data_IF_144223637667
#
_entry.id   IF_144223637667
#
_cell.length_a   1.000
_cell.length_b   1.000
_cell.length_c   1.000
_cell.angle_alpha   90.00
_cell.angle_beta   90.00
_cell.angle_gamma   90.00
#
_symmetry.space_group_name_H-M   'P 1'
#
loop_
_entity.id
_entity.type
_entity.pdbx_description
1 polymer ?
#
# COMPACT_ATOMS: atom_id res chain seq x y z
N UNK A 1 22.27 54.53 -1.98
CA UNK A 1 22.80 53.29 -1.25
C UNK A 1 22.30 52.31 -2.26
N UNK A 2 23.89 52.13 -2.56
CA UNK A 2 23.78 51.18 -3.66
C UNK A 2 24.92 49.62 -2.72
N UNK A 3 23.74 48.59 -2.85
CA UNK A 3 24.14 47.44 -2.09
C UNK A 3 25.28 46.88 -3.13
N UNK A 4 26.20 46.63 -3.18
CA UNK A 4 26.99 45.57 -3.86
C UNK A 4 26.40 43.77 -3.14
N UNK A 5 25.98 43.03 -4.15
CA UNK A 5 25.84 41.63 -3.31
C UNK A 5 26.59 41.08 -4.47
N UNK A 6 27.43 40.32 -3.40
CA UNK A 6 28.37 38.55 -4.49
C UNK A 6 28.26 37.13 -3.63
N UNK A 7 27.65 36.89 -5.11
CA UNK A 7 26.91 35.40 -5.35
C UNK A 7 28.26 34.58 -5.01
N UNK A 8 28.50 33.27 -4.71
CA UNK A 8 28.75 32.24 -4.88
C UNK A 8 28.59 31.36 -6.37
N UNK A 9 29.31 30.17 -6.88
CA UNK A 9 28.47 29.53 -7.94
C UNK A 9 27.39 28.67 -7.62
N UNK A 10 26.67 28.52 -8.44
CA UNK A 10 25.36 28.40 -8.45
C UNK A 10 24.26 29.29 -7.68
N UNK A 11 24.33 30.21 -7.40
CA UNK A 11 23.60 31.26 -6.75
C UNK A 11 22.50 31.97 -7.66
N UNK A 12 21.66 31.94 -7.42
CA UNK A 12 20.53 32.89 -8.30
C UNK A 12 20.61 34.38 -7.54
N UNK A 13 20.76 35.49 -7.26
CA UNK A 13 20.04 36.51 -7.00
C UNK A 13 18.85 37.29 -7.32
N UNK A 14 17.96 37.25 -6.80
CA UNK A 14 16.77 37.79 -6.68
C UNK A 14 16.36 39.05 -6.19
N UNK A 15 16.44 40.34 -6.82
CA UNK A 15 16.36 41.75 -6.11
C UNK A 15 15.23 42.58 -6.57
N UNK A 16 14.49 42.65 -5.61
CA UNK A 16 12.78 44.24 -5.74
C UNK A 16 12.50 44.40 -4.80
N UNK A 17 11.85 45.54 -5.07
CA UNK A 17 11.78 46.51 -3.81
C UNK A 17 10.33 46.30 -3.00
N UNK A 18 10.06 44.99 -2.84
CA UNK A 18 9.13 44.75 -2.55
C UNK A 18 8.95 42.49 -2.08
N UNK A 19 8.87 41.99 -1.51
CA UNK A 19 8.39 40.61 -1.12
C UNK A 19 8.34 40.06 -2.38
N UNK A 20 9.79 39.02 -2.28
CA UNK A 20 9.80 38.24 -3.58
C UNK A 20 8.90 36.79 -2.67
N UNK A 21 8.01 36.76 -3.73
CA UNK A 21 7.36 35.11 -3.44
C UNK A 21 7.83 34.12 -4.71
N UNK A 22 9.00 33.18 -4.15
CA UNK A 22 9.34 32.58 -4.65
C UNK A 22 8.16 31.39 -4.82
N UNK A 23 7.65 30.86 -6.18
CA UNK A 23 6.37 30.42 -6.34
C UNK A 23 7.07 28.82 -6.55
N UNK A 24 6.91 27.88 -4.99
CA UNK A 24 7.36 26.49 -5.35
C UNK A 24 5.85 25.81 -5.78
N UNK A 25 6.54 25.03 -7.39
CA UNK A 25 4.97 24.62 -7.42
C UNK A 25 3.80 23.85 -7.29
N UNK A 26 3.75 23.27 -6.18
CA UNK A 26 2.63 23.11 -5.35
C UNK A 26 1.41 24.28 -4.98
N UNK A 27 2.34 25.89 -4.82
CA UNK A 27 1.38 26.73 -4.06
C UNK A 27 0.53 26.99 -5.05
N UNK A 28 0.35 26.67 -5.97
CA UNK A 28 -0.65 26.75 -7.10
C UNK A 28 -1.83 26.24 -7.13
N UNK A 29 -1.15 24.84 -7.18
CA UNK A 29 -2.62 23.77 -6.93
C UNK A 29 -3.27 23.73 -5.72
N UNK A 30 -2.68 24.07 -4.34
CA UNK A 30 -3.19 24.21 -3.19
C UNK A 30 -4.39 25.46 -3.19
N UNK A 31 -3.73 26.52 -3.88
CA UNK A 31 -4.70 27.75 -3.79
C UNK A 31 -5.82 27.71 -4.90
N UNK A 32 -5.58 27.01 -6.23
CA UNK A 32 -6.96 26.30 -6.77
C UNK A 32 -7.91 25.46 -6.25
N UNK A 33 -7.47 24.79 -5.02
CA UNK A 33 -8.57 23.87 -4.39
C UNK A 33 -8.65 24.67 -3.40
N UNK A 34 -8.07 25.11 -2.69
CA UNK A 34 -8.78 26.45 -1.58
C UNK A 34 -9.70 27.55 -2.21
N UNK A 35 -9.32 28.04 -3.43
CA UNK A 35 -10.53 28.69 -3.96
C UNK A 35 -11.48 27.86 -4.18
N UNK A 36 -11.23 26.80 -5.00
CA UNK A 36 -12.70 26.21 -5.56
C UNK A 36 -13.59 25.82 -4.29
N UNK A 37 -12.83 25.21 -3.35
CA UNK A 37 -13.54 25.10 -2.18
C UNK A 37 -14.43 25.81 -1.41
N UNK A 38 -13.39 27.13 -1.25
CA UNK A 38 -14.58 28.25 -0.70
C UNK A 38 -15.15 29.06 -1.24
N UNK A 39 -15.58 28.83 -2.70
CA UNK A 39 -17.11 29.56 -3.51
C UNK A 39 -17.64 28.32 -3.33
N UNK A 40 -17.54 27.59 -3.02
CA UNK A 40 -18.52 26.02 -2.97
C UNK A 40 -19.37 26.12 -1.50
N UNK A 41 -18.06 26.14 -0.11
CA UNK A 41 -18.55 26.19 0.73
C UNK A 41 -19.93 27.30 0.99
N UNK A 42 -19.74 28.37 0.48
CA UNK A 42 -20.76 29.28 0.87
C UNK A 42 -22.26 28.86 0.31
N UNK A 43 -21.91 28.05 -0.81
CA UNK A 43 -23.21 27.85 -2.07
C UNK A 43 -23.71 26.67 -1.64
N UNK A 44 -22.70 25.68 -1.01
CA UNK A 44 -23.17 24.20 -0.24
C UNK A 44 -24.06 24.07 1.02
N UNK A 45 -23.42 25.00 1.99
CA UNK A 45 -23.65 24.66 3.24
C UNK A 45 -24.45 25.75 3.82
N UNK A 46 -25.15 26.78 2.45
CA UNK A 46 -25.55 28.22 3.22
C UNK A 46 -25.38 29.12 4.65
N UNK A 47 -26.63 29.32 5.15
CA UNK A 47 -26.04 29.81 6.64
C UNK A 47 -26.33 28.83 7.48
N UNK A 48 -25.12 28.82 8.47
CA UNK A 48 -24.78 28.30 9.37
C UNK A 48 -24.64 29.29 10.64
N UNK A 49 -24.54 28.50 11.70
CA UNK A 49 -24.36 28.92 12.86
C UNK A 49 -22.98 29.21 13.66
N UNK A 50 -22.22 30.41 13.96
CA UNK A 50 -21.71 30.85 14.09
C UNK A 50 -20.54 29.42 14.67
N UNK A 51 -20.52 28.88 15.65
CA UNK A 51 -19.79 27.45 15.90
C UNK A 51 -19.65 26.48 15.16
N UNK A 52 -20.88 26.05 13.78
CA UNK A 52 -20.22 25.45 13.03
C UNK A 52 -19.40 25.82 11.99
N UNK A 53 -19.33 27.38 11.95
CA UNK A 53 -18.55 27.74 10.61
C UNK A 53 -16.94 27.35 11.32
N UNK A 54 -16.96 27.76 12.54
CA UNK A 54 -15.53 27.74 13.04
C UNK A 54 -15.35 26.26 12.90
N UNK A 55 -16.04 25.40 13.41
CA UNK A 55 -15.41 23.92 13.19
C UNK A 55 -15.16 23.57 11.88
N UNK A 56 -16.03 23.93 10.66
CA UNK A 56 -15.41 24.09 9.46
C UNK A 56 -14.33 24.23 9.31
N UNK A 57 -13.91 25.57 9.41
CA UNK A 57 -12.78 26.25 9.44
C UNK A 57 -11.69 25.71 9.58
N UNK A 58 -11.93 25.36 10.95
CA UNK A 58 -11.00 24.52 11.41
C UNK A 58 -10.72 22.78 10.61
N UNK A 59 -11.52 22.33 10.49
CA UNK A 59 -11.49 20.45 9.80
C UNK A 59 -10.60 21.24 8.27
N UNK A 60 -10.96 22.61 7.84
CA UNK A 60 -10.53 22.78 6.16
C UNK A 60 -9.25 22.91 6.69
N UNK A 61 -8.87 23.76 7.86
CA UNK A 61 -7.54 24.01 7.81
C UNK A 61 -6.66 22.82 7.93
N UNK A 62 -7.33 21.96 8.78
CA UNK A 62 -6.08 20.52 9.16
C UNK A 62 -5.80 19.75 7.70
N UNK A 63 -7.14 19.76 7.08
CA UNK A 63 -7.33 18.85 5.37
C UNK A 63 -6.07 19.91 4.66
N UNK A 64 -6.14 21.18 4.62
CA UNK A 64 -5.26 22.02 3.16
C UNK A 64 -3.39 21.90 4.20
N UNK A 65 -3.61 22.02 5.14
CA UNK A 65 -2.36 22.01 6.09
C UNK A 65 -1.85 20.51 5.58
N UNK A 66 -2.25 19.31 5.51
CA UNK A 66 -1.94 18.00 5.05
C UNK A 66 -1.47 18.11 3.53
N UNK A 67 -2.60 18.53 2.64
CA UNK A 67 -2.77 18.81 1.22
C UNK A 67 -1.02 19.49 0.78
N UNK A 68 -0.91 20.30 1.43
CA UNK A 68 0.13 21.24 0.89
C UNK A 68 1.37 20.51 1.48
N UNK A 69 1.54 19.75 2.09
CA UNK A 69 2.32 18.83 2.61
C UNK A 69 3.09 17.60 1.59
N UNK A 70 1.28 16.81 0.92
CA UNK A 70 1.60 16.33 0.22
C UNK A 70 1.65 16.68 -1.56
N UNK A 71 1.01 17.63 -1.89
CA UNK A 71 1.43 18.24 -2.99
C UNK A 71 3.06 18.54 -3.13
N UNK A 72 3.75 18.49 -2.00
CA UNK A 72 5.61 18.85 -2.25
C UNK A 72 6.18 17.77 -2.88
N UNK A 73 5.10 16.92 -2.98
CA UNK A 73 5.71 15.14 -3.59
C UNK A 73 5.16 14.85 -5.01
N UNK A 74 4.06 15.77 -5.60
CA UNK A 74 3.96 15.43 -6.72
C UNK A 74 5.06 15.30 -7.88
N UNK A 75 4.64 14.29 -8.95
CA UNK A 75 5.45 13.67 -10.19
C UNK A 75 5.22 14.81 -11.50
N UNK A 76 4.06 15.53 -11.41
CA UNK A 76 3.68 16.31 -12.48
C UNK A 76 4.01 17.97 -11.93
N UNK A 77 4.38 18.62 -12.96
CA UNK A 77 5.15 20.05 -12.99
C UNK A 77 4.54 20.90 -13.95
N UNK A 78 4.54 22.37 -13.62
CA UNK A 78 4.41 22.92 -14.95
C UNK A 78 3.07 22.84 -15.47
N UNK A 79 3.10 23.14 -16.56
CA UNK A 79 1.85 22.80 -17.59
C UNK A 79 0.94 22.05 -17.39
N UNK A 80 1.85 20.67 -17.56
CA UNK A 80 0.63 19.33 -17.45
C UNK A 80 0.18 19.26 -15.56
N UNK A 81 1.24 19.77 -14.99
CA UNK A 81 0.18 20.18 -13.37
C UNK A 81 -1.28 20.92 -13.53
N UNK A 82 -0.62 22.04 -14.26
CA UNK A 82 -2.15 23.02 -14.86
C UNK A 82 -3.11 22.76 -14.87
N UNK A 83 -2.93 21.86 -16.69
CA UNK A 83 -3.96 20.90 -17.25
C UNK A 83 -4.93 20.14 -15.78
N UNK A 84 -4.41 18.97 -15.39
CA UNK A 84 -4.94 18.36 -14.44
C UNK A 84 -5.61 18.81 -13.21
N UNK A 85 -5.24 20.25 -12.75
CA UNK A 85 -5.84 20.88 -11.57
C UNK A 85 -6.96 21.75 -12.22
N UNK A 86 -7.00 22.39 -13.45
CA UNK A 86 -8.07 22.92 -14.32
C UNK A 86 -8.86 22.04 -14.82
N UNK A 87 -8.96 21.09 -14.85
CA UNK A 87 -10.16 20.29 -15.68
C UNK A 87 -11.12 19.90 -15.07
N UNK A 88 -12.34 19.77 -15.41
CA UNK A 88 -13.10 20.27 -15.04
C UNK A 88 -13.97 18.51 -13.43
N UNK A 89 -13.47 17.44 -13.93
CA UNK A 89 -13.10 16.37 -13.34
C UNK A 89 -11.96 16.71 -12.07
N UNK A 90 -10.96 17.69 -12.67
CA UNK A 90 -10.26 17.32 -11.19
C UNK A 90 -11.27 18.61 -10.09
N UNK A 91 -11.51 19.45 -10.91
CA UNK A 91 -11.94 20.62 -10.10
C UNK A 91 -13.12 20.18 -8.98
N UNK A 92 -13.92 19.28 -9.57
CA UNK A 92 -15.40 18.20 -9.02
C UNK A 92 -15.07 17.42 -7.92
N UNK A 93 -13.79 16.70 -8.27
CA UNK A 93 -13.49 15.84 -7.03
C UNK A 93 -12.73 16.37 -6.23
N UNK A 94 -12.14 17.30 -6.41
CA UNK A 94 -10.80 18.21 -5.20
C UNK A 94 -12.33 18.96 -4.52
N UNK A 95 -13.46 19.50 -4.81
CA UNK A 95 -14.37 20.26 -4.41
C UNK A 95 -14.96 18.76 -3.31
N UNK A 96 -15.26 18.01 -3.82
CA UNK A 96 -15.68 16.64 -3.42
C UNK A 96 -15.20 16.31 -1.93
N UNK A 97 -13.85 16.06 -2.10
CA UNK A 97 -12.53 15.96 -0.83
C UNK A 97 -13.00 17.06 0.39
N UNK A 98 -12.55 18.50 -0.04
CA UNK A 98 -12.58 19.61 0.42
C UNK A 98 -14.19 19.80 0.97
N UNK A 99 -15.18 19.19 0.55
CA UNK A 99 -16.61 19.59 1.93
C UNK A 99 -16.24 17.96 2.37
N UNK A 100 -15.97 16.77 2.01
CA UNK A 100 -15.73 15.73 3.07
C UNK A 100 -15.08 15.63 4.34
N UNK A 101 -14.04 16.62 3.99
CA UNK A 101 -13.23 17.12 5.11
C UNK A 101 -13.76 18.07 6.15
N UNK A 102 -14.51 18.98 5.32
CA UNK A 102 -15.39 19.65 6.16
C UNK A 102 -16.32 19.69 7.22
N UNK A 103 -16.73 18.34 6.68
CA UNK A 103 -17.77 17.66 7.82
C UNK A 103 -17.19 16.94 8.93
N UNK A 104 -16.09 16.63 9.17
CA UNK A 104 -15.14 15.77 9.63
C UNK A 104 -14.05 16.43 10.36
N UNK A 105 -13.99 15.93 12.02
CA UNK A 105 -12.88 16.22 12.80
C UNK A 105 -11.87 15.32 12.45
N UNK A 106 -11.96 14.42 11.89
CA UNK A 106 -10.53 13.16 11.55
C UNK A 106 -9.53 13.65 10.95
N UNK A 107 -8.46 13.25 11.78
CA UNK A 107 -7.45 13.94 11.16
C UNK A 107 -6.75 13.10 10.14
N UNK A 108 -6.92 11.62 10.61
CA UNK A 108 -6.87 10.39 10.03
C UNK A 108 -7.57 10.59 8.41
N UNK A 109 -9.04 10.99 8.09
CA UNK A 109 -9.70 11.67 6.92
C UNK A 109 -8.95 12.44 6.28
N UNK A 110 -8.60 13.25 6.97
CA UNK A 110 -7.89 14.42 6.02
C UNK A 110 -6.89 14.08 5.43
N UNK A 111 -5.76 13.38 6.21
CA UNK A 111 -4.53 12.83 5.74
C UNK A 111 -4.66 11.82 4.30
N UNK A 112 -5.61 11.24 4.90
CA UNK A 112 -6.59 9.82 3.62
C UNK A 112 -6.94 10.69 2.26
N UNK A 113 -7.49 12.08 2.21
CA UNK A 113 -8.60 12.58 0.99
C UNK A 113 -7.37 13.25 0.65
N UNK A 114 -6.13 13.51 1.34
CA UNK A 114 -5.08 14.50 0.70
C UNK A 114 -4.15 13.27 0.14
N UNK A 115 -3.75 12.05 0.32
CA UNK A 115 -3.12 11.27 0.06
C UNK A 115 -3.43 11.08 -1.66
N UNK A 116 -5.04 10.69 -1.28
CA UNK A 116 -5.47 10.56 -2.75
C UNK A 116 -5.87 11.62 -3.86
N UNK A 117 -5.90 12.75 -3.64
CA UNK A 117 -5.94 13.71 -4.49
C UNK A 117 -4.58 13.79 -4.86
N UNK A 118 -3.31 13.74 -4.29
CA UNK A 118 -1.92 13.41 -4.45
C UNK A 118 -1.71 12.35 -5.90
N UNK A 119 -2.37 11.49 -5.37
CA UNK A 119 -2.42 9.77 -5.96
C UNK A 119 -3.41 10.37 -7.37
N UNK A 120 -4.39 10.83 -7.43
CA UNK A 120 -5.23 11.10 -8.57
C UNK A 120 -4.18 12.22 -9.71
N UNK A 121 -3.86 13.17 -8.72
CA UNK A 121 -3.03 14.20 -10.33
C UNK A 121 -2.00 13.34 -10.81
N UNK A 122 -1.29 12.21 -9.94
CA UNK A 122 0.25 11.35 -10.36
C UNK A 122 -0.63 10.39 -11.70
N UNK A 123 -1.46 10.19 -11.65
CA UNK A 123 -2.39 9.36 -12.52
C UNK A 123 -3.63 9.44 -13.40
N UNK A 124 -3.73 11.22 -14.15
CA UNK A 124 -4.63 11.58 -14.56
C UNK A 124 -4.50 11.20 -16.38
N UNK A 125 -3.61 10.69 -16.61
CA UNK A 125 -2.94 10.28 -17.87
C UNK A 125 -3.54 8.64 -18.16
N UNK A 126 -4.16 7.84 -16.89
CA UNK A 126 -4.79 6.50 -16.65
C UNK A 126 -6.06 6.26 -16.40
N UNK A 127 -6.61 6.33 -17.56
CA UNK A 127 -8.50 6.37 -17.77
C UNK A 127 -8.86 5.66 -16.29
N UNK A 128 -8.77 4.31 -16.31
CA UNK A 128 -9.34 3.52 -14.87
C UNK A 128 -9.03 3.86 -14.31
N UNK A 129 -7.84 4.39 -13.72
CA UNK A 129 -6.86 4.82 -12.47
C UNK A 129 -7.69 6.08 -12.23
N UNK A 130 -7.52 6.73 -12.90
CA UNK A 130 -8.47 8.30 -12.49
C UNK A 130 -9.40 7.96 -11.93
N UNK A 131 -10.92 6.98 -12.59
CA UNK A 131 -11.85 6.65 -12.18
C UNK A 131 -11.92 6.04 -11.07
N UNK A 132 -10.84 5.42 -11.06
CA UNK A 132 -10.47 4.01 -9.15
C UNK A 132 -10.19 5.72 -8.16
N UNK A 133 -9.50 6.39 -8.44
CA UNK A 133 -8.95 7.24 -7.53
C UNK A 133 -10.33 8.28 -7.75
N UNK A 134 -11.23 8.76 -8.03
CA UNK A 134 -12.13 9.55 -8.18
C UNK A 134 -13.63 8.76 -7.00
N UNK A 135 -13.29 7.61 -7.30
CA UNK A 135 -14.47 6.78 -7.00
C UNK A 135 -13.77 6.58 -5.23
N UNK A 136 -12.81 6.29 -4.74
CA UNK A 136 -11.79 6.18 -3.17
C UNK A 136 -11.84 7.42 -2.60
N UNK A 137 -11.81 8.66 -3.67
CA UNK A 137 -12.01 9.95 -3.14
C UNK A 137 -13.87 10.30 -2.69
N UNK A 138 -14.47 9.91 -3.23
CA UNK A 138 -16.14 9.82 -3.11
C UNK A 138 -16.37 9.11 -1.61
N UNK A 139 -15.77 7.66 -1.52
CA UNK A 139 -15.56 6.41 -0.75
C UNK A 139 -15.86 6.75 0.46
N UNK A 140 -14.04 7.05 0.70
CA UNK A 140 -13.38 6.88 2.01
C UNK A 140 -14.02 7.94 3.22
N UNK A 141 -14.90 8.72 2.57
CA UNK A 141 -15.96 9.48 3.65
C UNK A 141 -16.56 8.91 4.49
N UNK A 142 -17.30 7.42 4.25
CA UNK A 142 -17.81 6.81 4.35
C UNK A 142 -17.40 5.68 5.27
N UNK A 143 -16.50 5.37 5.27
CA UNK A 143 -15.60 4.24 5.89
C UNK A 143 -15.24 4.63 7.49
N UNK A 144 -15.39 3.70 8.46
CA UNK A 144 -14.67 3.88 9.93
C UNK A 144 -13.55 3.61 9.89
N UNK A 145 -13.04 4.11 10.60
CA UNK A 145 -11.25 3.59 10.89
C UNK A 145 -11.33 1.55 11.15
N UNK A 146 -12.17 1.31 11.80
CA UNK A 146 -12.08 -0.23 11.72
C UNK A 146 -12.27 -0.76 10.39
N UNK A 147 -12.97 -0.19 9.32
CA UNK A 147 -13.18 -0.26 8.25
C UNK A 147 -11.36 -0.22 7.04
N UNK A 148 -11.13 0.83 7.30
CA UNK A 148 -9.71 0.98 6.81
C UNK A 148 -8.88 0.08 7.13
N UNK A 149 -9.34 -0.38 8.01
CA UNK A 149 -8.18 -1.76 8.95
C UNK A 149 -8.39 -2.55 8.71
N UNK A 150 -9.60 -3.38 8.33
CA UNK A 150 -9.84 -4.45 7.61
C UNK A 150 -9.60 -4.19 6.36
N UNK A 151 -10.14 -3.41 5.84
CA UNK A 151 -9.75 -3.55 4.00
C UNK A 151 -8.11 -3.60 3.38
N UNK A 152 -7.26 -3.05 4.37
CA UNK A 152 -5.99 -3.08 4.31
C UNK A 152 -5.34 -4.20 4.78
N UNK A 153 -5.31 -4.76 5.82
CA UNK A 153 -5.20 -6.15 6.36
C UNK A 153 -5.16 -7.13 5.43
N UNK A 154 -6.81 -6.90 4.64
CA UNK A 154 -7.11 -8.11 3.31
C UNK A 154 -6.01 -7.92 2.34
N UNK A 155 -6.13 -6.45 1.99
CA UNK A 155 -4.85 -6.16 0.83
C UNK A 155 -3.50 -6.56 1.16
N UNK A 156 -2.61 -6.61 2.07
CA UNK A 156 -1.63 -6.90 2.82
C UNK A 156 -1.28 -8.69 2.62
N UNK A 157 -2.64 -9.00 3.19
CA UNK A 157 -2.10 -10.50 3.60
C UNK A 157 -2.17 -11.25 2.48
N UNK A 158 -3.55 -10.58 1.48
CA UNK A 158 -4.20 -11.36 -0.03
C UNK A 158 -3.15 -11.22 -1.25
N UNK A 159 -2.97 -10.19 -1.49
CA UNK A 159 -3.35 -9.37 -2.74
C UNK A 159 -1.79 -8.33 -2.86
N UNK A 160 -0.75 -8.71 -1.83
CA UNK A 160 0.99 -8.21 -1.62
C UNK A 160 1.52 -9.25 -1.41
N UNK A 161 3.12 -9.12 -2.20
CA UNK A 161 4.21 -10.03 -1.62
C UNK A 161 5.09 -9.25 -1.03
N UNK A 162 5.74 -8.88 0.01
CA UNK A 162 6.96 -7.99 0.74
C UNK A 162 8.01 -8.77 0.17
N UNK A 163 8.73 -8.15 -1.01
CA UNK A 163 10.04 -8.51 -1.49
C UNK A 163 11.31 -8.46 -0.26
N UNK A 164 11.51 -7.81 0.59
CA UNK A 164 12.10 -7.17 1.49
C UNK A 164 12.49 -8.40 2.13
N UNK A 165 12.04 -10.18 2.93
CA UNK A 165 11.28 -10.40 3.39
C UNK A 165 12.98 -11.61 3.10
N UNK A 166 13.62 -11.84 3.63
CA UNK A 166 14.74 -12.67 3.35
C UNK A 166 15.31 -13.36 4.41
N UNK A 167 14.77 -13.67 5.56
CA UNK A 167 15.03 -14.00 6.78
C UNK A 167 14.18 -14.00 7.51
N UNK A 168 13.35 -15.34 8.75
CA UNK A 168 12.67 -15.14 9.64
C UNK A 168 12.58 -13.59 10.49
N UNK A 169 13.82 -13.28 10.58
CA UNK A 169 14.10 -11.83 11.02
C UNK A 169 13.27 -10.89 10.47
N UNK A 170 13.62 -10.69 9.12
CA UNK A 170 12.94 -10.34 8.45
C UNK A 170 11.41 -9.94 8.18
N UNK A 171 10.95 -11.22 8.54
CA UNK A 171 9.59 -11.47 8.25
C UNK A 171 8.68 -11.17 9.64
N UNK A 172 9.43 -10.99 10.74
CA UNK A 172 9.10 -10.69 12.22
C UNK A 172 8.87 -8.95 12.06
N UNK A 173 10.11 -8.87 11.55
CA UNK A 173 9.95 -7.11 11.60
C UNK A 173 9.11 -6.73 10.46
N UNK A 174 8.84 -7.57 9.49
CA UNK A 174 7.40 -6.85 8.49
C UNK A 174 5.88 -7.03 9.20
N UNK A 175 5.84 -8.18 9.69
CA UNK A 175 4.51 -8.47 11.10
C UNK A 175 4.35 -7.16 11.82
N UNK A 176 5.21 -6.84 12.40
CA UNK A 176 5.80 -5.73 13.27
C UNK A 176 5.39 -4.65 13.18
N UNK A 177 5.40 -4.15 11.41
CA UNK A 177 5.94 -2.73 11.08
C UNK A 177 5.09 -2.50 9.96
N UNK A 178 4.79 -3.62 9.38
CA UNK A 178 3.87 -3.62 8.28
C UNK A 178 1.84 -4.04 8.51
N UNK A 179 1.92 -5.34 8.88
CA UNK A 179 0.75 -5.97 9.57
C UNK A 179 0.24 -5.52 11.04
N UNK A 180 0.77 -5.27 11.99
CA UNK A 180 0.50 -4.92 13.38
C UNK A 180 -0.59 -3.74 13.32
N UNK A 181 -0.15 -2.59 12.61
CA UNK A 181 -1.03 -1.67 12.72
C UNK A 181 -2.45 -2.09 12.39
N UNK A 182 -2.74 -2.87 11.85
CA UNK A 182 -3.87 -3.06 11.10
C UNK A 182 -4.86 -3.86 11.89
N UNK A 183 -4.37 -4.81 12.89
CA UNK A 183 -4.89 -5.99 13.37
C UNK A 183 -6.08 -5.15 14.73
N UNK A 184 -6.25 -4.14 14.78
CA UNK A 184 -6.97 -3.88 15.91
C UNK A 184 -7.97 -3.00 15.87
N UNK A 185 -9.52 -3.98 14.88
CA UNK A 185 -10.57 -3.16 15.03
C UNK A 185 -11.47 -4.32 15.40
N UNK A 186 -12.95 -3.57 15.54
CA UNK A 186 -14.17 -3.60 15.67
C UNK A 186 -14.77 -4.89 14.45
N UNK A 187 -14.80 -6.17 14.66
CA UNK A 187 -15.59 -7.22 13.50
C UNK A 187 -16.67 -7.68 13.07
N UNK A 188 -17.10 -6.40 13.17
CA UNK A 188 -18.98 -6.88 13.20
C UNK A 188 -19.29 -7.20 11.90
N UNK A 189 -20.30 -8.16 11.56
CA UNK A 189 -20.94 -8.57 10.38
C UNK A 189 -21.16 -7.18 9.76
N UNK A 190 -21.89 -6.59 10.25
CA UNK A 190 -22.07 -4.94 10.06
C UNK A 190 -21.29 -3.80 9.20
N UNK A 191 -20.22 -3.99 9.60
CA UNK A 191 -18.65 -4.06 9.73
C UNK A 191 -18.54 -4.54 7.95
N UNK A 192 -18.30 -5.64 7.62
CA UNK A 192 -18.25 -6.04 6.29
C UNK A 192 -19.34 -6.02 5.51
N UNK A 193 -20.66 -5.66 5.70
CA UNK A 193 -21.94 -5.56 4.80
C UNK A 193 -21.93 -4.03 4.29
N UNK A 194 -21.06 -3.23 5.55
CA UNK A 194 -20.79 -1.75 5.02
C UNK A 194 -19.76 -1.66 4.03
N UNK A 195 -18.47 -2.76 4.22
CA UNK A 195 -17.92 -2.34 2.93
C UNK A 195 -18.15 -2.93 1.68
N UNK A 196 -19.27 -3.65 1.80
CA UNK A 196 -20.01 -4.10 0.47
C UNK A 196 -20.72 -3.09 0.11
N UNK A 197 -21.29 -2.66 0.62
CA UNK A 197 -22.57 -1.09 0.86
C UNK A 197 -22.03 -0.44 -0.03
N UNK A 198 -20.44 0.38 0.49
CA UNK A 198 -19.56 1.22 -0.35
C UNK A 198 -18.57 0.98 -1.44
N UNK A 199 -18.90 -0.72 -1.68
CA UNK A 199 -18.50 -0.84 -2.85
C UNK A 199 -17.04 -1.20 -2.65
N UNK A 200 -15.98 -1.02 -1.70
CA UNK A 200 -14.79 -1.22 -1.40
C UNK A 200 -14.55 -3.11 -1.78
N UNK A 201 -15.00 -3.90 -1.68
CA UNK A 201 -15.19 -5.04 -1.55
C UNK A 201 -16.66 -5.98 -1.39
N UNK A 202 -16.20 -7.58 -1.75
CA UNK A 202 -17.20 -8.21 -1.47
C UNK A 202 -17.08 -9.51 -0.57
N UNK A 203 -17.71 -9.90 0.18
CA UNK A 203 -17.52 -11.31 0.59
C UNK A 203 -18.38 -12.03 -0.14
N UNK A 204 -17.64 -13.38 -0.25
CA UNK A 204 -17.63 -14.38 -1.00
C UNK A 204 -17.72 -15.52 -0.51
N UNK A 205 -18.62 -16.62 -0.95
CA UNK A 205 -18.48 -18.43 0.13
C UNK A 205 -17.11 -18.97 0.09
N UNK A 206 -16.09 -18.38 -0.93
CA UNK A 206 -15.17 -18.69 -0.95
C UNK A 206 -14.10 -18.25 0.35
N UNK A 207 -12.94 -19.11 1.25
CA UNK A 207 -12.40 -18.44 1.96
C UNK A 207 -11.08 -18.89 1.36
N UNK A 208 -10.25 -17.72 2.00
CA UNK A 208 -8.85 -18.09 1.44
C UNK A 208 -8.11 -18.50 2.99
N UNK A 209 -7.13 -19.41 2.41
CA UNK A 209 -6.12 -20.30 3.54
C UNK A 209 -5.00 -19.06 3.77
N UNK A 210 -5.01 -18.70 4.84
CA UNK A 210 -3.84 -17.74 4.92
C UNK A 210 -2.01 -18.44 4.99
N UNK A 211 -3.15 -19.48 6.12
CA UNK A 211 -1.57 -20.50 6.27
C UNK A 211 -0.77 -21.14 4.23
N UNK A 212 -1.51 -21.00 3.99
CA UNK A 212 -1.44 -21.48 2.59
C UNK A 212 -0.63 -20.55 1.77
N UNK A 213 -1.42 -19.14 1.89
CA UNK A 213 -0.37 -18.10 0.95
C UNK A 213 0.47 -17.92 1.48
N UNK A 214 1.40 -18.13 2.90
CA UNK A 214 2.44 -18.10 3.86
C UNK A 214 3.28 -19.15 3.31
N UNK A 215 2.53 -20.06 3.01
CA UNK A 215 3.12 -21.23 2.95
C UNK A 215 3.50 -21.75 1.08
N UNK A 216 3.02 -21.07 0.34
CA UNK A 216 3.30 -20.49 -1.12
C UNK A 216 4.63 -19.24 -1.35
N UNK A 217 4.02 -18.20 -0.62
CA UNK A 217 4.68 -16.33 -0.88
C UNK A 217 5.99 -16.78 -0.36
N UNK A 218 6.14 -17.31 1.24
CA UNK A 218 7.35 -17.75 2.18
C UNK A 218 8.02 -18.83 2.04
N UNK A 219 7.73 -19.55 1.17
CA UNK A 219 8.11 -21.14 1.18
C UNK A 219 9.36 -21.02 1.46
N UNK A 220 10.51 -20.74 1.00
CA UNK A 220 11.56 -20.71 2.31
C UNK A 220 12.09 -20.16 3.73
N UNK A 221 10.95 -19.52 4.31
CA UNK A 221 11.19 -19.71 5.36
C UNK A 221 10.81 -21.12 6.60
N UNK A 222 10.20 -21.65 5.74
CA UNK A 222 9.92 -22.70 5.95
C UNK A 222 9.78 -24.75 5.62
N UNK A 223 11.34 -24.29 4.69
CA UNK A 223 12.09 -25.23 4.24
C UNK A 223 12.77 -25.88 4.88
N UNK A 224 12.47 -27.20 5.06
CA UNK A 224 13.46 -27.96 5.54
C UNK A 224 14.84 -28.70 5.18
N UNK A 225 15.76 -28.59 5.70
CA UNK A 225 17.40 -29.44 5.09
C UNK A 225 17.25 -30.37 4.15
N UNK A 226 17.64 -30.44 3.07
CA UNK A 226 17.12 -31.58 2.30
C UNK A 226 18.15 -32.63 2.11
N UNK A 227 18.56 -33.47 1.98
CA UNK A 227 19.47 -34.77 1.90
C UNK A 227 20.60 -34.45 1.05
N UNK A 228 22.03 -34.67 1.35
CA UNK A 228 22.95 -34.10 0.53
C UNK A 228 23.07 -35.10 -1.11
N UNK A 229 22.74 -36.29 -1.25
CA UNK A 229 22.14 -37.46 -2.08
C UNK A 229 20.85 -37.15 -2.98
N UNK A 230 20.10 -36.59 -2.38
CA UNK A 230 18.79 -35.51 -3.13
C UNK A 230 19.10 -35.03 -4.36
N UNK A 231 19.86 -33.62 -3.95
CA UNK A 231 20.37 -32.63 -4.69
C UNK A 231 21.53 -33.12 -5.76
N UNK A 232 22.59 -34.32 -5.24
CA UNK A 232 23.88 -34.37 -5.81
C UNK A 232 22.89 -35.67 -6.96
N UNK A 233 22.31 -36.79 -6.98
CA UNK A 233 21.40 -37.12 -8.07
C UNK A 233 20.48 -36.20 -8.98
N UNK A 234 20.65 -35.04 -9.06
CA UNK A 234 20.04 -34.50 -9.76
C UNK A 234 20.88 -33.97 -10.87
N UNK A 235 22.15 -34.11 -10.74
CA UNK A 235 22.79 -33.62 -11.91
C UNK A 235 23.35 -32.11 -12.22
N UNK A 236 22.16 -31.14 -10.82
CA UNK A 236 22.68 -29.75 -11.64
C UNK A 236 24.00 -29.26 -12.30
N UNK A 237 24.24 -28.61 -12.94
CA UNK A 237 25.20 -27.83 -13.49
C UNK A 237 25.84 -26.70 -12.06
N UNK A 238 26.91 -27.17 -12.26
CA UNK A 238 28.15 -26.36 -10.53
C UNK A 238 27.35 -24.97 -10.57
N UNK A 239 27.50 -24.14 -11.39
CA UNK A 239 27.32 -23.10 -11.53
C UNK A 239 26.06 -22.43 -10.45
N UNK A 240 24.85 -23.26 -11.66
CA UNK A 240 23.55 -23.17 -10.91
C UNK A 240 23.49 -23.71 -9.27
N UNK A 241 24.17 -25.01 -8.71
CA UNK A 241 24.31 -25.19 -7.60
C UNK A 241 24.65 -24.20 -6.67
N UNK A 242 25.96 -23.59 -7.56
CA UNK A 242 26.18 -22.65 -6.37
C UNK A 242 25.02 -21.32 -5.94
N UNK A 243 24.45 -20.91 -7.23
CA UNK A 243 23.43 -19.69 -7.38
C UNK A 243 22.43 -20.17 -6.07
N UNK A 244 21.95 -21.37 -6.16
CA UNK A 244 20.75 -21.74 -5.32
C UNK A 244 20.63 -22.42 -4.21
N UNK A 245 21.92 -23.31 -4.02
CA UNK A 245 21.85 -24.27 -3.09
C UNK A 245 23.33 -23.84 -1.85
N UNK A 246 23.12 -24.14 -0.69
CA UNK A 246 24.07 -23.45 0.15
C UNK A 246 24.33 -25.22 1.16
N UNK A 247 25.26 -25.92 1.40
CA UNK A 247 25.66 -26.61 2.60
C UNK A 247 25.52 -25.86 4.01
N UNK A 248 24.66 -26.56 4.65
CA UNK A 248 24.73 -26.67 5.88
C UNK A 248 25.55 -27.51 6.98
N UNK A 249 26.53 -27.36 7.18
CA UNK A 249 27.90 -27.01 8.01
C UNK A 249 28.03 -28.07 9.11
N UNK A 250 26.11 -27.88 9.70
CA UNK A 250 25.76 -28.12 11.16
C UNK A 250 25.14 -29.53 11.10
N UNK A 251 24.12 -29.36 10.21
CA UNK A 251 23.37 -30.61 9.68
C UNK A 251 23.91 -31.64 8.41
N UNK A 252 25.09 -31.39 8.15
CA UNK A 252 25.31 -31.81 6.56
C UNK A 252 24.91 -32.07 5.90
N UNK A 253 23.30 -31.17 5.52
CA UNK A 253 22.69 -31.18 4.55
C UNK A 253 22.33 -29.58 3.93
N UNK A 254 21.72 -29.62 2.53
CA UNK A 254 21.47 -28.59 1.22
C UNK A 254 20.11 -27.55 1.98
N UNK A 255 20.61 -26.56 1.88
CA UNK A 255 19.22 -25.50 1.94
C UNK A 255 19.29 -24.97 0.41
N UNK A 256 17.60 -24.77 0.12
CA UNK A 256 17.66 -24.42 -1.49
C UNK A 256 17.13 -22.84 -1.00
N UNK A 257 17.85 -22.06 -1.80
CA UNK A 257 18.01 -20.59 -0.90
C UNK A 257 17.08 -19.38 -1.99
N UNK A 258 15.84 -20.41 -2.46
CA UNK A 258 14.41 -19.57 -3.52
C UNK A 258 13.51 -19.42 -3.00
N UNK A 259 12.95 -18.18 -3.35
CA UNK A 259 11.69 -17.33 -2.05
C UNK A 259 10.94 -18.65 -2.11
N UNK A 260 10.48 -18.82 -3.50
CA UNK A 260 9.12 -20.14 -3.59
C UNK A 260 9.38 -20.55 -5.12
N UNK A 261 8.19 -21.82 -4.81
CA UNK A 261 8.57 -22.77 -6.27
C UNK A 261 8.34 -22.41 -7.05
N UNK A 262 7.50 -20.92 -7.60
CA UNK A 262 7.16 -20.60 -8.91
C UNK A 262 7.99 -19.55 -9.36
N UNK A 263 9.24 -18.94 -8.26
CA UNK A 263 10.57 -18.29 -8.89
C UNK A 263 11.77 -19.28 -9.10
N UNK A 264 11.50 -20.78 -8.35
CA UNK A 264 12.55 -21.63 -8.97
C UNK A 264 12.14 -22.26 -10.52
N UNK A 265 11.03 -22.28 -10.25
CA UNK A 265 10.51 -23.26 -12.24
C UNK A 265 11.20 -21.96 -13.27
N UNK A 266 10.79 -20.45 -12.60
CA UNK A 266 11.06 -19.27 -13.43
C UNK A 266 12.62 -19.03 -13.91
N UNK A 267 13.26 -19.15 -12.49
CA UNK A 267 14.88 -18.97 -12.90
C UNK A 267 15.15 -20.11 -13.41
N UNK A 268 15.14 -21.75 -13.58
CA UNK A 268 15.34 -22.67 -13.97
C UNK A 268 15.20 -22.98 -15.17
N UNK A 269 14.13 -22.55 -16.15
CA UNK A 269 13.37 -21.97 -16.96
C UNK A 269 14.50 -21.52 -17.51
N UNK A 270 14.68 -19.94 -17.55
CA UNK A 270 15.50 -18.92 -17.54
C UNK A 270 17.03 -19.50 -18.37
N UNK A 271 17.41 -19.83 -16.95
CA UNK A 271 18.74 -20.48 -17.37
C UNK A 271 18.79 -21.66 -18.43
N UNK A 272 17.48 -22.11 -18.64
CA UNK A 272 17.44 -23.27 -20.27
C UNK A 272 18.14 -24.24 -19.46
N UNK A 273 17.65 -24.77 -18.43
CA UNK A 273 17.70 -25.95 -17.46
C UNK A 273 17.03 -27.35 -17.92
N UNK A 274 17.61 -28.22 -17.99
CA UNK A 274 16.53 -29.62 -18.39
C UNK A 274 15.30 -30.12 -17.74
N UNK A 275 13.71 -29.76 -18.72
CA UNK A 275 12.77 -30.08 -18.11
C UNK A 275 12.44 -30.97 -16.93
N UNK A 276 13.56 -32.28 -16.99
CA UNK A 276 13.04 -33.10 -15.92
C UNK A 276 13.65 -32.89 -14.64
N UNK A 277 14.97 -32.40 -15.19
CA UNK A 277 15.92 -31.98 -13.69
C UNK A 277 14.83 -30.57 -12.65
N UNK A 278 14.37 -29.51 -13.80
CA UNK A 278 13.33 -28.33 -13.39
C UNK A 278 11.81 -28.98 -12.30
N UNK A 279 11.15 -30.45 -13.00
CA UNK A 279 10.57 -31.39 -12.48
C UNK A 279 10.81 -31.91 -10.77
N UNK A 280 12.17 -32.60 -11.10
CA UNK A 280 12.74 -33.55 -10.17
C UNK A 280 13.07 -32.25 -8.99
N UNK A 281 13.66 -31.26 -9.20
CA UNK A 281 13.99 -30.22 -8.28
C UNK A 281 13.13 -29.13 -7.15
N UNK A 282 11.49 -29.40 -8.62
CA UNK A 282 10.62 -28.56 -7.47
C UNK A 282 9.49 -29.61 -6.80
N UNK A 283 10.12 -30.61 -7.60
CA UNK A 283 9.25 -32.10 -6.19
C UNK A 283 9.97 -31.89 -5.19
N UNK A 284 11.48 -32.27 -5.16
CA UNK A 284 12.16 -32.11 -3.56
C UNK A 284 12.08 -30.24 -3.04
N UNK A 285 11.90 -29.62 -3.45
CA UNK A 285 11.56 -28.09 -3.10
C UNK A 285 10.26 -28.27 -2.23
N UNK A 286 8.89 -28.43 -3.04
CA UNK A 286 7.56 -29.04 -2.37
C UNK A 286 7.62 -29.88 -1.27
N UNK A 287 8.45 -30.77 -1.68
CA UNK A 287 8.10 -32.17 -0.26
C UNK A 287 9.04 -31.80 0.66
N UNK A 288 9.61 -30.31 0.72
CA UNK A 288 10.46 -30.31 1.88
C UNK A 288 10.17 -29.14 2.74
N UNK A 289 8.80 -28.33 2.42
CA UNK A 289 8.26 -27.09 3.01
C UNK A 289 7.71 -27.94 3.92
N UNK A 290 7.53 -27.52 5.45
CA UNK A 290 6.36 -27.87 6.12
C UNK A 290 5.17 -27.75 5.72
N UNK A 291 3.90 -28.37 6.74
CA UNK A 291 3.37 -28.62 6.48
C UNK A 291 2.50 -27.61 7.16
N UNK A 292 1.37 -27.05 7.20
CA UNK A 292 0.04 -26.38 7.32
C UNK A 292 0.78 -26.12 8.79
N UNK A 293 0.35 -27.20 9.88
CA UNK A 293 0.53 -27.52 11.11
C UNK A 293 1.77 -26.79 12.03
N UNK A 294 2.89 -26.97 11.14
CA UNK A 294 4.04 -26.88 11.57
C UNK A 294 4.42 -25.06 11.11
N UNK A 295 4.25 -24.71 10.16
CA UNK A 295 3.95 -23.21 9.57
C UNK A 295 2.83 -22.66 11.01
N UNK A 296 1.71 -22.89 10.86
CA UNK A 296 0.73 -22.33 12.04
C UNK A 296 1.63 -22.05 13.42
N UNK A 297 2.06 -23.39 13.41
CA UNK A 297 3.23 -23.21 14.88
C UNK A 297 3.86 -22.02 14.99
N UNK A 298 4.77 -22.51 14.25
CA UNK A 298 5.79 -20.65 14.22
C UNK A 298 5.50 -19.88 13.94
N UNK A 299 4.64 -19.15 13.16
CA UNK A 299 3.48 -17.96 13.22
C UNK A 299 2.96 -17.32 14.59
N UNK A 300 2.95 -18.52 15.21
CA UNK A 300 2.11 -18.21 16.20
C UNK A 300 2.74 -18.54 17.36
N UNK A 301 4.13 -18.72 17.58
CA UNK A 301 4.84 -18.75 18.62
C UNK A 301 5.62 -18.02 18.44
N UNK A 302 6.75 -17.48 17.23
CA UNK A 302 7.71 -17.10 16.88
C UNK A 302 7.58 -15.47 16.51
N UNK A 303 6.39 -14.95 16.32
CA UNK A 303 5.62 -13.93 16.15
C UNK A 303 4.94 -13.45 17.21
N UNK A 304 5.09 -11.83 17.44
CA UNK A 304 4.30 -11.51 18.31
C UNK A 304 2.90 -11.23 18.00
N UNK A 305 2.72 -11.44 16.80
CA UNK A 305 0.82 -11.43 16.43
C UNK A 305 0.75 -12.10 15.67
N UNK A 306 1.02 -13.14 15.59
CA UNK A 306 0.95 -14.23 14.15
C UNK A 306 -0.59 -15.17 15.13
N UNK A 307 -0.73 -15.43 16.44
CA UNK A 307 -2.11 -15.70 17.08
C UNK A 307 -3.06 -15.01 16.62
N UNK A 308 -3.08 -13.91 16.89
CA UNK A 308 -4.12 -12.58 16.75
C UNK A 308 -4.61 -12.46 15.31
N UNK A 309 -3.93 -12.56 14.47
CA UNK A 309 -3.91 -12.56 12.89
C UNK A 309 -4.45 -14.01 12.54
N UNK A 310 -4.32 -14.85 12.62
CA UNK A 310 -4.82 -16.75 12.60
C UNK A 310 -6.28 -16.96 13.26
N UNK A 311 -6.46 -15.93 14.27
CA UNK A 311 -7.91 -15.77 15.09
C UNK A 311 -8.71 -15.00 14.43
N UNK A 312 -8.02 -13.75 13.74
CA UNK A 312 -9.41 -12.74 12.85
C UNK A 312 -9.44 -13.10 11.90
N UNK A 313 -8.30 -14.13 11.63
CA UNK A 313 -8.63 -14.61 9.86
C UNK A 313 -9.87 -15.69 9.88
N UNK A 314 -9.81 -16.70 11.02
CA UNK A 314 -10.63 -17.92 11.11
C UNK A 314 -11.91 -17.76 11.86
N UNK A 315 -11.96 -16.33 12.49
CA UNK A 315 -13.00 -16.00 13.54
C UNK A 315 -13.99 -15.25 12.78
N UNK A 316 -13.59 -14.51 11.67
CA UNK A 316 -14.40 -12.94 10.74
C UNK A 316 -14.06 -13.21 9.29
N UNK A 317 -14.92 -12.55 8.78
CA UNK A 317 -15.07 -12.74 7.42
C UNK A 317 -14.47 -12.06 6.60
N UNK A 318 -12.79 -11.66 7.32
CA UNK A 318 -11.86 -11.21 6.43
C UNK A 318 -11.38 -12.22 5.27
N UNK A 319 -11.20 -13.19 6.27
CA UNK A 319 -10.85 -14.46 5.22
C UNK A 319 -11.82 -14.71 3.45
N UNK A 320 -12.73 -14.11 3.92
CA UNK A 320 -14.08 -14.28 2.24
C UNK A 320 -14.13 -13.32 2.17
N UNK A 321 -13.43 -11.95 2.37
CA UNK A 321 -13.72 -10.60 1.80
C UNK A 321 -12.69 -10.18 0.25
N UNK A 322 -13.04 -9.87 -0.67
CA UNK A 322 -12.45 -10.01 -1.43
C UNK A 322 -12.22 -8.13 -2.36
N UNK A 323 -11.02 -7.41 -2.43
CA UNK A 323 -11.56 -6.43 -2.27
C UNK A 323 -11.52 -5.82 -4.26
N UNK A 324 -12.70 -5.09 -4.03
CA UNK A 324 -12.39 -4.16 -5.64
C UNK A 324 -11.13 -3.51 -6.03
N UNK A 325 -11.13 -2.23 -6.89
CA UNK A 325 -9.90 -1.48 -7.33
C UNK A 325 -10.15 -0.35 -6.54
N UNK A 326 -11.49 0.08 -6.16
CA UNK A 326 -11.88 1.17 -5.20
C UNK A 326 -10.50 0.81 -3.90
N UNK A 327 -10.78 -0.30 -3.37
CA UNK A 327 -10.99 -0.93 -1.65
C UNK A 327 -9.18 -0.78 -2.22
N UNK A 328 -8.35 -1.38 -3.10
CA UNK A 328 -7.08 -1.52 -3.23
C UNK A 328 -6.52 -0.28 -3.60
N UNK A 329 -7.21 0.57 -4.10
CA UNK A 329 -6.80 2.16 -3.48
C UNK A 329 -6.73 2.86 -2.50
N UNK A 330 -8.22 2.49 -1.84
CA UNK A 330 -8.12 2.74 0.08
C UNK A 330 -7.48 2.58 0.48
N UNK A 331 -6.86 0.65 0.30
CA UNK A 331 -6.24 0.19 1.37
C UNK A 331 -4.78 0.75 0.88
N UNK A 332 -3.68 0.63 0.14
CA UNK A 332 -2.67 1.61 -0.21
C UNK A 332 -2.28 2.53 0.19
N UNK A 333 -3.33 3.66 -0.14
CA UNK A 333 -3.09 5.01 0.44
C UNK A 333 -2.91 5.15 2.01
N UNK A 334 -4.30 4.39 2.55
CA UNK A 334 -4.32 3.81 4.11
C UNK A 334 -2.68 3.90 4.68
N UNK A 335 -2.68 2.53 4.19
CA UNK A 335 -1.00 1.72 4.45
C UNK A 335 0.01 3.21 4.36
N UNK A 336 0.40 3.97 3.79
CA UNK A 336 1.44 4.66 3.32
C UNK A 336 0.98 5.70 4.35
N UNK A 337 -0.13 6.22 4.90
CA UNK A 337 -0.41 7.02 5.91
C UNK A 337 0.17 6.37 7.20
N UNK A 338 0.04 5.42 7.51
CA UNK A 338 0.34 4.72 8.55
C UNK A 338 2.01 3.73 8.72
N UNK A 339 2.43 3.62 7.84
CA UNK A 339 3.52 2.87 7.39
C UNK A 339 4.66 3.49 6.88
N UNK A 340 4.28 4.67 6.19
CA UNK A 340 5.19 5.67 5.53
C UNK A 340 6.09 4.65 3.86
N UNK A 341 5.53 3.62 3.68
CA UNK A 341 6.01 2.83 2.19
C UNK A 341 4.94 3.06 1.78
N UNK A 342 5.50 2.79 -0.07
CA UNK A 342 4.58 3.16 -1.04
C UNK A 342 4.22 1.45 -1.80
N UNK A 343 2.87 1.11 -1.72
CA UNK A 343 2.91 0.18 -2.05
C UNK A 343 2.23 0.57 -4.21
N UNK A 344 2.45 -0.35 -5.05
CA UNK A 344 2.66 -0.24 -6.49
C UNK A 344 1.27 -0.57 -6.68
N UNK A 345 -0.04 0.11 -7.03
CA UNK A 345 -1.15 -0.71 -7.28
C UNK A 345 -1.27 -1.51 -9.05
N UNK A 346 -0.36 -0.54 -9.40
CA UNK A 346 -0.45 -1.14 -11.10
C UNK A 346 -0.65 -2.33 -11.52
N UNK A 347 0.34 -3.64 -10.45
CA UNK A 347 -0.49 -4.63 -10.66
C UNK A 347 -1.77 -4.98 -10.69
N UNK A 348 -2.52 -4.36 -10.21
CA UNK A 348 -4.40 -4.53 -9.73
C UNK A 348 -5.21 -3.73 -10.35
N UNK A 349 -4.58 -2.59 -10.96
CA UNK A 349 -5.35 -1.69 -11.81
C UNK A 349 -4.32 -1.09 -12.88
N UNK A 350 -4.32 -1.80 -13.92
CA UNK A 350 -3.51 -1.55 -15.19
C UNK A 350 -4.78 -0.84 -16.26
#
# INVERSE_FOLDING_TARGET
>A
MISNQKSGDSSTNLQAGKNIVLNQNGTIALYSIEEVSKQLMNSVFGELPADTKKQIESNQKSYFCTLTENLGKLIKQGEDLKKVISSPDFQFISKTAAITASRSSSLELHKNLSSLITQRINNDDKDLKKIVYDEAISTIGKLTVDQLKIITLSYLLKHTSYSGIRSWETYIKYFETHIKPFIDFNHTMAAFQHIEYTGCGSVGISSWDLVAIHRQEYAFLFLNLVEKEQIDNLNLPLEIKKEIITLDLKEDKFMIRVKNESDLETYLKRKKIDVEIIKKLTVIYRNHIKNNEEIKKKITTETSIGKKILDLWDKTDISHLSLTSVGIAIAASYFEQLVGEKIDIDIWIN
#
